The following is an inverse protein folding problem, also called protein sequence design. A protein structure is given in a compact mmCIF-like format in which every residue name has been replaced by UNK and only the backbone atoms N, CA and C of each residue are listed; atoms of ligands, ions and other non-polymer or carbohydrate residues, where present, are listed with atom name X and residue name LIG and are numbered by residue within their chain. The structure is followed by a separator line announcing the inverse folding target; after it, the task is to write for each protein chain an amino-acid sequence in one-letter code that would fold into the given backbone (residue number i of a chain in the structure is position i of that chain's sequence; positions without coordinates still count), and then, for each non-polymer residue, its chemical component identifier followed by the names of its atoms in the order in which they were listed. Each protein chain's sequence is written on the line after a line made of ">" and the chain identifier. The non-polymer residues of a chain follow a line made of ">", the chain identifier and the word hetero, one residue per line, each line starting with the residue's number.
data_IF_613692963540
#
_entry.id   IF_613692963540
#
_cell.length_a   1.000
_cell.length_b   1.000
_cell.length_c   1.000
_cell.angle_alpha   90.00
_cell.angle_beta   90.00
_cell.angle_gamma   90.00
#
_symmetry.space_group_name_H-M   'P 1'
#
loop_
_entity.id
_entity.type
_entity.pdbx_description
1 polymer ?
#
# COMPACT_ATOMS: atom_id res chain seq x y z
N UNK A 1 -13.86 -71.47 -47.55
CA UNK A 1 -13.50 -69.82 -47.91
C UNK A 1 -14.37 -68.59 -47.19
N UNK A 2 -13.32 -68.25 -46.38
CA UNK A 2 -14.05 -66.98 -45.38
C UNK A 2 -13.88 -65.92 -46.19
N UNK A 3 -15.35 -65.17 -46.53
CA UNK A 3 -15.41 -63.90 -46.84
C UNK A 3 -14.75 -62.64 -46.21
N UNK A 4 -13.38 -61.96 -45.87
CA UNK A 4 -13.48 -61.11 -45.41
C UNK A 4 -13.73 -59.84 -45.79
N UNK A 5 -14.78 -59.14 -45.10
CA UNK A 5 -15.16 -57.51 -45.87
C UNK A 5 -14.27 -56.99 -45.70
N UNK A 6 -13.57 -56.31 -46.87
CA UNK A 6 -12.17 -55.54 -46.99
C UNK A 6 -12.73 -54.14 -46.56
N UNK A 7 -12.90 -53.79 -45.42
CA UNK A 7 -13.60 -52.29 -45.06
C UNK A 7 -12.62 -51.43 -45.70
N UNK A 8 -12.94 -50.78 -46.79
CA UNK A 8 -12.09 -49.82 -47.47
C UNK A 8 -12.58 -48.00 -47.06
N UNK A 9 -13.52 -47.81 -45.79
CA UNK A 9 -13.55 -46.89 -45.05
C UNK A 9 -12.88 -47.04 -44.03
N UNK A 10 -12.10 -48.17 -43.21
CA UNK A 10 -11.71 -48.02 -42.02
C UNK A 10 -10.27 -47.21 -42.04
N UNK A 11 -9.49 -47.34 -43.73
CA UNK A 11 -8.42 -47.42 -43.65
C UNK A 11 -8.47 -45.25 -44.07
N UNK A 12 -9.37 -45.06 -44.51
CA UNK A 12 -9.79 -43.35 -44.65
C UNK A 12 -9.48 -42.77 -43.54
N UNK A 13 -11.05 -43.49 -42.53
CA UNK A 13 -11.34 -43.10 -41.13
C UNK A 13 -10.14 -42.84 -39.90
N UNK A 14 -9.01 -43.67 -40.51
CA UNK A 14 -8.00 -44.68 -39.48
C UNK A 14 -6.74 -42.95 -40.01
N UNK A 15 -6.49 -42.91 -41.45
CA UNK A 15 -5.63 -41.71 -41.84
C UNK A 15 -6.05 -40.13 -41.24
N UNK A 16 -7.68 -39.87 -41.15
CA UNK A 16 -7.96 -38.59 -40.87
C UNK A 16 -7.56 -38.74 -39.49
N UNK A 17 -7.87 -39.39 -38.42
CA UNK A 17 -7.59 -40.26 -37.30
C UNK A 17 -6.18 -39.73 -36.72
N UNK A 18 -5.38 -40.34 -37.48
CA UNK A 18 -3.81 -40.19 -37.53
C UNK A 18 -3.43 -38.98 -37.80
N UNK A 19 -3.81 -38.02 -39.04
CA UNK A 19 -3.48 -36.90 -38.77
C UNK A 19 -3.75 -35.67 -37.98
N UNK A 20 -5.19 -35.55 -37.68
CA UNK A 20 -5.09 -34.96 -36.56
C UNK A 20 -4.90 -35.11 -34.94
N UNK A 21 -4.28 -36.19 -34.70
CA UNK A 21 -3.27 -36.80 -33.72
C UNK A 21 -2.00 -36.24 -33.88
N UNK A 22 -1.57 -36.50 -35.27
CA UNK A 22 0.36 -35.51 -35.20
C UNK A 22 -0.31 -34.34 -35.71
N UNK A 23 -1.48 -33.18 -36.20
CA UNK A 23 -1.51 -32.15 -35.81
C UNK A 23 -1.66 -31.52 -34.55
N UNK A 24 -2.57 -32.25 -33.99
CA UNK A 24 -2.85 -31.40 -32.43
C UNK A 24 -1.21 -31.73 -31.46
N UNK A 25 -0.50 -32.60 -31.80
CA UNK A 25 0.96 -32.87 -31.04
C UNK A 25 1.58 -31.87 -31.53
N UNK A 26 1.51 -31.22 -32.72
CA UNK A 26 2.46 -30.51 -33.46
C UNK A 26 1.99 -29.24 -32.77
N UNK A 27 0.65 -28.41 -33.03
CA UNK A 27 0.34 -27.59 -31.95
C UNK A 27 0.17 -27.23 -30.38
N UNK A 28 0.43 -28.64 -29.44
CA UNK A 28 0.67 -28.14 -28.31
C UNK A 28 1.88 -28.11 -28.17
N UNK A 29 3.00 -28.85 -28.56
CA UNK A 29 4.46 -28.88 -28.58
C UNK A 29 4.78 -27.48 -28.87
N UNK A 30 4.21 -26.51 -29.98
CA UNK A 30 4.52 -25.12 -30.18
C UNK A 30 4.08 -24.20 -29.32
N UNK A 31 2.78 -24.69 -29.25
CA UNK A 31 1.74 -23.50 -27.73
C UNK A 31 2.40 -23.67 -26.47
N UNK A 32 3.26 -25.21 -26.51
CA UNK A 32 4.17 -25.28 -25.05
C UNK A 32 5.65 -24.57 -24.92
N UNK A 33 6.60 -24.52 -25.93
CA UNK A 33 7.41 -24.13 -25.86
C UNK A 33 7.51 -22.17 -25.91
N UNK A 34 6.15 -21.84 -26.90
CA UNK A 34 5.53 -20.18 -26.88
C UNK A 34 5.28 -20.38 -25.52
N UNK A 35 4.47 -20.57 -24.43
CA UNK A 35 4.05 -20.14 -23.52
C UNK A 35 5.52 -20.50 -22.61
N UNK A 36 6.49 -21.34 -22.40
CA UNK A 36 7.64 -21.58 -21.54
C UNK A 36 8.39 -20.10 -22.38
N UNK A 37 8.65 -20.03 -23.10
CA UNK A 37 9.02 -18.49 -23.77
C UNK A 37 8.59 -17.33 -23.18
N UNK A 38 7.41 -17.14 -23.45
CA UNK A 38 6.61 -15.80 -22.68
C UNK A 38 6.33 -15.97 -21.26
N UNK A 39 6.40 -17.43 -20.35
CA UNK A 39 6.22 -17.22 -18.90
C UNK A 39 8.17 -16.92 -18.42
N UNK A 40 8.75 -17.45 -19.10
CA UNK A 40 10.30 -16.94 -18.77
C UNK A 40 10.57 -15.52 -18.98
N UNK A 41 10.53 -14.85 -19.87
CA UNK A 41 10.35 -13.57 -19.95
C UNK A 41 9.46 -12.83 -19.46
N UNK A 42 8.44 -13.09 -18.89
CA UNK A 42 7.82 -12.36 -17.88
C UNK A 42 8.21 -12.21 -16.39
N UNK A 43 8.40 -13.51 -16.16
CA UNK A 43 9.19 -13.69 -15.10
C UNK A 43 10.66 -13.21 -14.55
N UNK A 44 11.54 -13.32 -15.90
CA UNK A 44 12.55 -12.29 -15.73
C UNK A 44 12.51 -10.30 -15.63
N UNK A 45 11.65 -10.36 -16.38
CA UNK A 45 10.60 -8.78 -16.41
C UNK A 45 10.59 -8.13 -15.07
N UNK A 46 9.32 -9.19 -14.40
CA UNK A 46 9.14 -8.91 -12.99
C UNK A 46 10.29 -9.09 -12.01
N UNK A 47 11.15 -9.77 -12.10
CA UNK A 47 12.23 -9.94 -11.16
C UNK A 47 12.90 -8.87 -10.97
N UNK A 48 13.47 -8.18 -12.50
CA UNK A 48 13.91 -7.04 -12.95
C UNK A 48 13.37 -5.65 -12.45
N UNK A 49 11.91 -5.85 -12.27
CA UNK A 49 11.55 -4.62 -12.22
C UNK A 49 10.41 -4.66 -10.51
N UNK A 50 11.29 -5.73 -9.86
CA UNK A 50 11.02 -5.40 -8.22
C UNK A 50 11.68 -4.45 -7.26
N UNK A 51 10.89 -3.12 -7.32
CA UNK A 51 11.55 -2.50 -6.19
C UNK A 51 12.35 -3.12 -4.92
N UNK A 52 13.84 -2.76 -5.12
CA UNK A 52 14.12 -3.26 -3.78
C UNK A 52 13.58 -2.13 -2.12
N UNK A 53 12.84 -3.45 -1.73
CA UNK A 53 12.35 -2.18 -0.37
C UNK A 53 13.06 -1.61 0.33
N UNK A 54 13.17 -0.50 0.13
CA UNK A 54 13.81 0.69 0.36
C UNK A 54 13.40 0.32 2.23
N UNK A 55 14.69 0.38 3.43
CA UNK A 55 14.28 0.25 4.56
C UNK A 55 13.12 1.16 4.85
N UNK A 56 12.14 0.99 5.48
CA UNK A 56 11.28 1.84 5.68
C UNK A 56 11.75 2.11 7.16
N UNK A 57 12.52 3.45 7.58
CA UNK A 57 12.98 3.96 8.62
C UNK A 57 11.73 4.09 9.19
N UNK A 58 11.26 3.03 10.21
CA UNK A 58 10.79 3.19 11.75
C UNK A 58 10.59 4.69 11.95
N UNK A 59 9.48 5.34 11.47
CA UNK A 59 9.33 6.67 12.01
C UNK A 59 8.55 6.57 13.31
N UNK A 60 9.99 6.26 14.45
CA UNK A 60 9.36 6.80 15.52
C UNK A 60 8.77 7.74 15.89
N UNK A 61 7.56 8.09 16.34
CA UNK A 61 7.16 9.30 16.00
C UNK A 61 7.90 9.91 17.95
N UNK A 62 8.98 10.34 17.62
CA UNK A 62 9.54 11.18 19.14
C UNK A 62 8.03 12.19 19.65
N UNK A 63 8.04 11.15 20.84
CA UNK A 63 6.90 12.43 21.60
C UNK A 63 7.64 13.55 22.34
N UNK A 64 7.25 14.27 21.31
CA UNK A 64 7.76 15.75 22.10
C UNK A 64 6.51 16.08 23.12
N UNK A 65 6.80 15.53 24.32
CA UNK A 65 6.40 16.33 25.20
C UNK A 65 7.03 17.43 25.24
N UNK A 66 6.65 18.52 24.41
CA UNK A 66 6.36 19.95 24.24
C UNK A 66 6.37 19.99 26.28
N UNK A 67 7.63 20.41 26.77
CA UNK A 67 7.72 21.26 27.86
C UNK A 67 6.29 21.64 27.95
N UNK A 68 5.17 22.01 29.10
CA UNK A 68 4.45 22.72 29.00
C UNK A 68 5.23 24.14 29.50
N UNK A 69 5.12 25.37 28.31
CA UNK A 69 5.67 26.71 28.39
C UNK A 69 4.87 26.72 29.63
N UNK A 70 5.90 26.97 30.73
CA UNK A 70 5.52 27.58 31.89
C UNK A 70 5.24 29.59 31.77
N UNK A 71 4.31 29.46 31.72
CA UNK A 71 3.90 30.60 31.45
C UNK A 71 4.34 31.41 32.59
N UNK A 72 5.09 32.41 32.58
CA UNK A 72 5.64 32.95 34.03
C UNK A 72 4.89 34.41 33.94
N UNK A 73 3.36 33.92 34.60
CA UNK A 73 2.74 34.71 35.37
C UNK A 73 3.27 35.79 35.84
N UNK A 74 3.39 37.32 35.72
CA UNK A 74 3.64 38.26 36.58
C UNK A 74 3.50 38.01 37.88
N UNK A 75 3.97 38.22 39.35
CA UNK A 75 3.56 38.15 40.35
C UNK A 75 2.38 39.49 40.57
N UNK A 76 1.57 38.87 41.48
CA UNK A 76 0.86 40.23 41.87
C UNK A 76 1.40 41.08 42.73
N UNK A 77 1.35 42.28 42.29
CA UNK A 77 1.36 43.37 43.33
C UNK A 77 0.90 44.10 43.89
N UNK A 78 0.94 44.76 45.37
CA UNK A 78 0.07 44.90 46.27
C UNK A 78 -1.45 45.65 46.33
N UNK A 79 -0.98 46.59 44.96
CA UNK A 79 -2.47 47.01 44.54
C UNK A 79 -3.42 46.21 43.04
N UNK A 80 -2.85 44.68 42.97
CA UNK A 80 -3.53 44.13 42.07
C UNK A 80 -3.66 42.80 42.87
N UNK A 81 -5.39 42.61 42.28
CA UNK A 81 -6.00 41.10 42.91
C UNK A 81 -6.43 40.42 41.69
N UNK A 82 -5.89 39.08 41.77
CA UNK A 82 -6.38 38.06 40.85
C UNK A 82 -8.00 37.17 40.96
N UNK A 83 -9.03 37.13 40.24
CA UNK A 83 -10.37 37.22 40.28
C UNK A 83 -10.62 36.49 39.02
N UNK A 84 -10.81 34.75 39.10
CA UNK A 84 -10.95 34.32 37.78
C UNK A 84 -10.26 34.30 37.00
N UNK A 85 -8.86 33.76 37.09
CA UNK A 85 -7.97 33.91 36.03
C UNK A 85 -7.45 35.42 35.57
N UNK A 86 -8.72 36.77 35.97
CA UNK A 86 -8.52 38.03 35.52
C UNK A 86 -7.94 38.99 36.82
N UNK A 87 -6.65 39.81 35.97
CA UNK A 87 -6.43 40.86 36.85
C UNK A 87 -6.68 41.87 37.33
N UNK A 88 -7.07 42.54 38.53
CA UNK A 88 -7.90 43.71 38.72
C UNK A 88 -6.50 44.89 39.14
N UNK A 89 -6.71 45.44 39.07
CA UNK A 89 -5.82 46.76 39.55
C UNK A 89 -6.35 48.18 40.22
N UNK A 90 -6.31 48.26 41.39
CA UNK A 90 -6.99 49.15 42.54
C UNK A 90 -6.60 50.54 41.69
N UNK A 91 -7.49 51.38 41.86
CA UNK A 91 -7.76 52.57 41.50
C UNK A 91 -8.63 53.85 42.32
N UNK A 92 -7.82 54.89 42.57
CA UNK A 92 -8.97 55.82 43.76
C UNK A 92 -10.41 55.75 43.93
N UNK A 93 -10.77 55.31 42.29
CA UNK A 93 -12.15 55.37 42.04
C UNK A 93 -12.72 54.21 42.41
N UNK A 94 -11.91 52.72 42.44
CA UNK A 94 -12.85 51.61 42.11
C UNK A 94 -11.57 50.18 41.76
N UNK A 95 -12.07 49.19 40.81
CA UNK A 95 -11.32 48.03 40.38
C UNK A 95 -11.28 48.53 38.74
N UNK A 96 -10.33 48.25 37.93
CA UNK A 96 -10.04 47.99 36.81
C UNK A 96 -9.61 46.57 36.63
N UNK A 97 -9.84 45.88 35.65
CA UNK A 97 -9.53 44.67 35.07
C UNK A 97 -8.50 44.94 34.16
N UNK A 98 -7.60 44.08 33.77
CA UNK A 98 -6.32 44.56 33.34
C UNK A 98 -6.14 43.47 32.34
N UNK A 99 -6.80 43.81 30.57
CA UNK A 99 -6.96 42.71 29.57
C UNK A 99 -5.74 42.59 29.30
N UNK A 100 -5.07 41.07 29.01
CA UNK A 100 -4.18 40.60 28.79
C UNK A 100 -2.67 40.39 29.46
N UNK A 101 -3.23 40.63 30.91
CA UNK A 101 -2.51 40.05 32.02
C UNK A 101 -3.09 38.76 33.18
N UNK A 102 -2.90 37.53 32.39
CA UNK A 102 -3.68 36.90 33.18
C UNK A 102 -3.05 36.49 34.40
N UNK A 103 -3.63 36.00 35.53
CA UNK A 103 -3.25 35.71 36.62
C UNK A 103 -4.17 34.00 37.10
#
# INVERSE_FOLDING_TARGET
>A
MSYRPQNNHDGLWWEIALGIFVGQLMTAAFAGIVALCLGYFTFRSVSAGSPTPLPQRLYTPRSQHAAPATLQLRPLESDERCIQHKRFRRLSNGWQELPNDPC
#
